data_IF_425163264866
#
_entry.id   IF_425163264866
#
_cell.length_a   1.000
_cell.length_b   1.000
_cell.length_c   1.000
_cell.angle_alpha   90.00
_cell.angle_beta   90.00
_cell.angle_gamma   90.00
#
_symmetry.space_group_name_H-M   'P 1'
#
loop_
_entity.id
_entity.type
_entity.pdbx_description
1 polymer ?
#
# COMPACT_ATOMS: atom_id res chain seq x y z
N UNK A 1 -44.78 67.17 25.72
CA UNK A 1 -43.41 67.04 25.88
C UNK A 1 -43.51 66.80 27.44
N UNK A 2 -43.23 65.39 28.01
CA UNK A 2 -43.55 65.13 29.40
C UNK A 2 -42.25 63.87 30.08
N UNK A 3 -41.12 64.65 30.27
CA UNK A 3 -40.80 63.98 31.17
C UNK A 3 -40.28 64.19 32.35
N UNK A 4 -40.65 63.50 33.02
CA UNK A 4 -40.51 63.58 34.53
C UNK A 4 -39.11 63.07 35.34
N UNK A 5 -38.28 63.35 36.26
CA UNK A 5 -37.62 62.84 36.78
C UNK A 5 -37.22 61.48 37.99
N UNK A 6 -36.25 60.70 37.67
CA UNK A 6 -35.50 59.88 38.18
C UNK A 6 -35.95 58.61 39.32
N UNK A 7 -35.62 57.74 39.51
CA UNK A 7 -35.50 57.29 40.57
C UNK A 7 -33.99 56.27 40.73
N UNK A 8 -33.47 56.55 42.01
CA UNK A 8 -32.10 56.03 42.05
C UNK A 8 -32.38 54.55 42.76
N UNK A 9 -30.85 54.33 41.66
CA UNK A 9 -30.05 52.96 42.82
C UNK A 9 -30.58 51.62 43.52
N UNK A 10 -30.35 50.90 43.30
CA UNK A 10 -29.86 49.72 43.89
C UNK A 10 -28.50 48.81 43.03
N UNK A 11 -27.17 49.18 43.46
CA UNK A 11 -26.18 48.27 42.82
C UNK A 11 -26.72 46.70 43.42
N UNK A 12 -26.10 45.71 42.56
CA UNK A 12 -25.44 44.57 42.87
C UNK A 12 -24.75 44.05 41.50
N UNK A 13 -23.35 43.11 42.69
CA UNK A 13 -22.45 42.79 41.89
C UNK A 13 -22.06 41.54 41.53
N UNK A 14 -21.83 41.00 40.25
CA UNK A 14 -21.14 39.85 40.35
C UNK A 14 -22.09 39.03 39.13
N UNK A 15 -21.70 37.82 37.96
CA UNK A 15 -20.24 37.01 37.87
C UNK A 15 -20.10 36.65 36.61
N UNK A 16 -19.01 37.32 36.09
CA UNK A 16 -18.29 36.90 35.15
C UNK A 16 -17.85 35.59 35.11
N UNK A 17 -18.56 34.94 34.53
CA UNK A 17 -18.13 33.25 33.73
C UNK A 17 -17.66 33.01 33.14
N UNK A 18 -16.06 33.08 33.41
CA UNK A 18 -15.36 32.98 31.76
C UNK A 18 -14.97 31.44 32.00
N UNK A 19 -15.77 30.50 31.13
CA UNK A 19 -15.33 29.24 30.95
C UNK A 19 -13.92 28.75 30.79
N UNK A 20 -13.46 27.92 31.62
CA UNK A 20 -11.62 27.40 31.21
C UNK A 20 -12.47 26.69 29.64
N UNK A 21 -11.55 27.09 29.02
CA UNK A 21 -11.56 26.01 27.60
C UNK A 21 -10.20 25.04 28.22
N UNK A 22 -10.84 23.71 28.79
CA UNK A 22 -9.85 22.63 28.81
C UNK A 22 -9.52 22.42 27.79
N UNK A 23 -7.35 22.73 27.46
CA UNK A 23 -7.14 22.02 26.67
C UNK A 23 -7.02 20.41 26.90
N UNK A 24 -7.45 19.51 26.51
CA UNK A 24 -8.05 18.51 26.10
C UNK A 24 -6.78 17.38 25.54
N UNK A 25 -5.98 17.44 25.88
CA UNK A 25 -4.37 17.28 25.65
C UNK A 25 -4.36 15.83 25.45
N UNK A 26 -5.23 14.88 26.68
CA UNK A 26 -4.82 13.82 26.51
C UNK A 26 -5.93 12.84 25.51
N UNK A 27 -7.09 13.32 24.70
CA UNK A 27 -7.71 12.79 24.07
C UNK A 27 -7.14 12.24 22.64
N UNK A 28 -6.21 12.87 22.60
CA UNK A 28 -5.87 12.62 20.95
C UNK A 28 -4.74 11.70 21.23
N UNK A 29 -3.97 11.09 22.03
CA UNK A 29 -2.78 10.58 22.40
C UNK A 29 -3.89 8.98 22.72
N UNK A 30 -5.10 8.73 23.18
CA UNK A 30 -5.54 7.60 23.38
C UNK A 30 -6.14 7.00 21.86
N UNK A 31 -6.81 8.07 21.43
CA UNK A 31 -6.83 7.85 20.12
C UNK A 31 -5.88 7.46 18.81
N UNK A 32 -5.33 7.67 19.07
CA UNK A 32 -4.19 7.34 17.78
C UNK A 32 -3.69 5.81 18.32
N UNK A 33 -3.45 5.51 19.80
CA UNK A 33 -3.11 4.40 20.25
C UNK A 33 -3.99 2.86 19.87
N UNK A 34 -5.81 3.78 19.79
CA UNK A 34 -6.78 2.94 19.55
C UNK A 34 -7.00 2.82 18.24
N UNK A 35 -6.68 3.60 17.39
CA UNK A 35 -6.32 3.47 16.10
C UNK A 35 -4.87 2.49 15.81
N UNK A 36 -3.69 2.92 16.06
CA UNK A 36 -2.90 2.21 16.06
C UNK A 36 -2.83 0.31 16.12
N UNK A 37 -3.77 0.27 17.40
CA UNK A 37 -3.97 -1.17 17.78
C UNK A 37 -5.39 -1.77 17.00
N UNK A 38 -6.05 -1.19 16.27
CA UNK A 38 -7.31 -1.20 15.26
C UNK A 38 -6.72 -1.91 13.98
N UNK A 39 -5.76 -1.43 13.93
CA UNK A 39 -5.01 -1.28 12.19
C UNK A 39 -4.19 -2.42 12.70
N UNK A 40 -3.47 -2.74 13.33
CA UNK A 40 -2.33 -3.97 14.30
C UNK A 40 -3.36 -5.34 14.04
N UNK A 41 -4.76 -5.35 14.65
CA UNK A 41 -6.01 -6.22 15.15
C UNK A 41 -6.36 -6.72 13.43
N UNK A 42 -6.32 -5.20 12.93
CA UNK A 42 -7.41 -5.48 11.45
C UNK A 42 -6.10 -6.02 10.32
N UNK A 43 -4.75 -6.10 10.89
CA UNK A 43 -3.45 -6.61 9.69
C UNK A 43 -3.24 -7.85 10.25
N UNK A 44 -3.94 -8.57 11.55
CA UNK A 44 -4.06 -9.75 12.23
C UNK A 44 -4.89 -10.52 11.65
N UNK A 45 -6.57 -9.90 11.68
CA UNK A 45 -8.00 -10.47 11.13
C UNK A 45 -7.94 -10.74 9.76
N UNK A 46 -7.37 -9.86 8.62
CA UNK A 46 -7.20 -10.16 7.57
C UNK A 46 -5.80 -11.08 7.30
N UNK A 47 -6.57 -12.36 7.39
CA UNK A 47 -5.68 -13.39 6.53
C UNK A 47 -4.64 -13.27 5.54
N UNK A 48 -3.65 -13.19 5.12
CA UNK A 48 -2.77 -13.38 4.15
C UNK A 48 -3.21 -14.43 2.73
N UNK A 49 -3.06 -13.26 1.61
CA UNK A 49 -3.11 -14.18 0.45
C UNK A 49 -2.07 -15.01 0.53
N UNK A 50 -2.43 -15.93 -0.58
CA UNK A 50 -1.59 -16.99 -0.93
C UNK A 50 -0.25 -16.89 -1.79
N UNK A 51 0.79 -16.87 -1.57
CA UNK A 51 2.23 -16.51 -2.04
C UNK A 51 2.79 -15.51 -1.38
N UNK A 52 2.01 -15.08 -0.25
CA UNK A 52 2.89 -14.01 -0.09
C UNK A 52 4.14 -13.59 1.24
N UNK A 53 4.62 -15.37 1.28
CA UNK A 53 5.56 -15.64 2.22
C UNK A 53 6.91 -14.82 1.82
N UNK A 54 7.51 -14.82 2.66
CA UNK A 54 8.52 -13.65 2.45
C UNK A 54 8.93 -12.72 1.89
N UNK A 55 7.64 -12.31 1.21
CA UNK A 55 7.53 -11.05 0.56
C UNK A 55 7.83 -9.54 1.86
N UNK A 56 8.16 -8.13 1.40
CA UNK A 56 8.01 -7.06 1.98
C UNK A 56 6.69 -6.90 2.84
N UNK A 57 6.65 -6.95 4.31
CA UNK A 57 5.26 -6.82 4.75
C UNK A 57 4.21 -5.55 4.18
N UNK A 58 4.89 -4.46 3.78
CA UNK A 58 3.75 -3.36 3.17
C UNK A 58 3.34 -4.41 1.58
N UNK A 59 4.42 -4.84 0.93
CA UNK A 59 3.75 -5.96 -0.47
C UNK A 59 2.72 -6.35 -0.13
N UNK A 60 3.02 -7.38 0.51
CA UNK A 60 2.43 -8.39 0.94
C UNK A 60 0.63 -8.63 1.84
N UNK A 61 0.74 -6.81 2.36
CA UNK A 61 -0.41 -6.09 2.50
C UNK A 61 -1.10 -5.66 1.57
N UNK A 62 -0.62 -5.02 0.73
CA UNK A 62 -1.42 -4.72 -0.31
C UNK A 62 -1.83 -5.55 -1.36
N UNK A 63 -1.23 -6.58 -1.78
CA UNK A 63 -1.52 -7.83 -2.14
C UNK A 63 -2.77 -8.21 -1.96
N UNK A 64 -2.64 -8.66 -0.57
CA UNK A 64 -4.10 -9.41 -0.15
C UNK A 64 -4.79 -8.47 -0.09
N UNK A 65 -4.91 -6.86 0.12
CA UNK A 65 -6.12 -5.94 0.07
C UNK A 65 -7.20 -6.08 -1.56
N UNK A 66 -5.77 -5.89 -2.43
CA UNK A 66 -6.23 -5.97 -4.02
C UNK A 66 -6.72 -7.12 -4.26
N UNK A 67 -6.26 -8.49 -3.75
CA UNK A 67 -6.70 -9.56 -4.31
C UNK A 67 -8.30 -10.39 -3.86
N UNK A 68 -8.02 -9.88 -2.45
CA UNK A 68 -9.99 -9.91 -1.71
C UNK A 68 -10.62 -8.82 -2.41
N UNK A 69 -10.33 -7.64 -2.89
CA UNK A 69 -11.35 -6.94 -3.90
C UNK A 69 -11.20 -7.46 -4.96
N UNK A 70 -10.24 -8.09 -5.75
CA UNK A 70 -10.62 -8.46 -6.90
C UNK A 70 -11.30 -10.06 -6.78
N UNK A 71 -11.51 -10.86 -6.21
CA UNK A 71 -12.55 -12.06 -6.14
C UNK A 71 -13.85 -11.30 -5.81
N UNK A 72 -14.04 -10.51 -4.58
CA UNK A 72 -15.16 -10.15 -4.27
C UNK A 72 -16.33 -9.54 -5.72
N UNK A 73 -15.34 -9.25 -6.87
CA UNK A 73 -15.76 -8.64 -7.59
C UNK A 73 -15.87 -9.52 -8.96
N UNK A 74 -15.62 -11.10 -8.57
CA UNK A 74 -15.61 -12.26 -9.24
C UNK A 74 -14.22 -12.58 -10.08
N UNK A 75 -13.12 -11.84 -9.95
CA UNK A 75 -12.13 -11.60 -11.01
C UNK A 75 -11.02 -12.60 -10.39
N UNK A 76 -10.80 -13.82 -10.70
CA UNK A 76 -9.40 -14.61 -10.68
C UNK A 76 -8.21 -13.31 -10.41
N UNK A 77 -7.52 -13.66 -8.93
CA UNK A 77 -6.03 -12.97 -9.21
C UNK A 77 -5.68 -14.09 -8.14
N UNK A 78 -4.46 -14.08 -8.37
CA UNK A 78 -3.05 -15.34 -7.58
C UNK A 78 -1.73 -14.94 -7.95
N UNK A 79 -0.97 -14.70 -6.68
CA UNK A 79 0.47 -14.56 -7.27
C UNK A 79 0.82 -16.62 -8.14
N UNK A 80 1.55 -16.18 -8.81
CA UNK A 80 2.19 -17.34 -9.55
C UNK A 80 3.94 -17.37 -9.21
N UNK A 81 4.66 -16.06 -8.52
CA UNK A 81 5.89 -15.90 -8.17
C UNK A 81 6.20 -15.05 -6.97
N UNK A 82 6.24 -15.51 -5.80
CA UNK A 82 6.66 -14.26 -5.11
C UNK A 82 8.31 -13.53 -4.46
N UNK A 83 8.28 -14.47 -3.42
CA UNK A 83 9.49 -14.21 -2.81
C UNK A 83 10.44 -15.21 -3.43
N UNK A 84 11.77 -15.21 -4.35
CA UNK A 84 12.58 -16.50 -4.63
C UNK A 84 13.70 -15.96 -3.53
N UNK A 85 14.21 -17.22 -3.21
CA UNK A 85 15.41 -17.04 -2.63
C UNK A 85 16.67 -16.98 -3.82
N UNK A 86 17.84 -16.46 -3.23
CA UNK A 86 19.28 -16.08 -4.19
C UNK A 86 19.15 -17.20 -4.99
N UNK A 87 19.41 -18.32 -4.75
CA UNK A 87 19.56 -19.85 -4.86
C UNK A 87 18.47 -20.28 -6.65
N UNK A 88 17.50 -20.22 -5.88
CA UNK A 88 16.36 -20.12 -7.35
C UNK A 88 16.30 -18.84 -8.00
N UNK A 89 16.61 -17.73 -7.79
CA UNK A 89 17.18 -16.79 -9.14
C UNK A 89 18.20 -16.88 -9.43
N UNK A 90 19.23 -17.35 -8.93
CA UNK A 90 20.64 -17.90 -9.75
C UNK A 90 20.21 -19.47 -10.68
N UNK A 91 19.35 -20.09 -10.64
CA UNK A 91 19.24 -20.91 -11.39
C UNK A 91 18.17 -20.72 -12.71
N UNK A 92 17.27 -19.53 -12.73
CA UNK A 92 16.58 -18.97 -13.04
C UNK A 92 17.24 -17.72 -14.23
N UNK A 93 18.36 -17.36 -13.55
CA UNK A 93 19.50 -16.53 -14.30
C UNK A 93 19.99 -17.38 -15.53
N UNK A 94 20.73 -18.73 -14.33
CA UNK A 94 21.48 -19.77 -15.64
C UNK A 94 20.61 -20.19 -16.61
N UNK A 95 19.68 -19.95 -16.72
CA UNK A 95 18.55 -20.92 -17.58
C UNK A 95 18.24 -19.47 -18.30
N UNK A 96 17.95 -18.32 -17.95
CA UNK A 96 18.47 -17.42 -18.83
C UNK A 96 19.06 -17.10 -19.79
N UNK A 97 20.23 -16.86 -19.25
CA UNK A 97 21.34 -17.00 -20.09
C UNK A 97 21.57 -18.19 -21.06
N UNK A 98 21.55 -19.55 -20.62
CA UNK A 98 21.66 -20.53 -21.36
C UNK A 98 20.46 -20.34 -23.00
N UNK A 99 19.41 -19.53 -22.67
CA UNK A 99 18.45 -19.64 -23.58
C UNK A 99 18.94 -18.36 -24.52
N UNK A 100 18.83 -17.39 -23.84
CA UNK A 100 19.13 -15.86 -24.58
C UNK A 100 20.83 -15.52 -24.95
N UNK A 101 21.27 -15.58 -23.82
CA UNK A 101 22.49 -15.06 -24.21
C UNK A 101 22.93 -14.21 -22.95
N UNK A 102 23.73 -13.73 -22.51
CA UNK A 102 24.12 -12.96 -21.25
C UNK A 102 23.30 -11.48 -21.30
N UNK A 103 23.50 -11.37 -22.71
CA UNK A 103 23.24 -9.41 -22.60
C UNK A 103 21.29 -9.57 -22.76
N UNK A 104 21.02 -10.64 -23.74
CA UNK A 104 19.84 -10.01 -23.37
C UNK A 104 18.66 -11.18 -22.62
N UNK A 105 19.39 -12.13 -21.76
CA UNK A 105 18.75 -12.70 -20.74
C UNK A 105 18.27 -11.38 -19.37
N UNK A 106 18.82 -10.36 -19.83
CA UNK A 106 18.30 -9.24 -18.85
C UNK A 106 17.26 -9.17 -19.03
N UNK A 107 16.81 -8.83 -19.98
CA UNK A 107 15.41 -8.37 -20.30
C UNK A 107 14.17 -9.10 -19.74
N UNK A 108 14.63 -10.32 -18.98
CA UNK A 108 13.27 -11.47 -18.76
C UNK A 108 13.65 -12.00 -17.47
N UNK A 109 14.91 -12.04 -17.27
CA UNK A 109 15.53 -12.34 -15.74
C UNK A 109 16.81 -11.77 -15.56
N UNK A 110 16.63 -11.28 -14.24
CA UNK A 110 17.96 -10.53 -13.53
C UNK A 110 18.78 -11.56 -12.86
N UNK A 111 19.97 -11.23 -12.58
CA UNK A 111 20.89 -11.62 -11.80
C UNK A 111 20.71 -11.70 -10.00
N UNK A 112 20.72 -12.51 -8.98
CA UNK A 112 20.15 -12.61 -7.86
C UNK A 112 20.18 -11.86 -7.05
N UNK A 113 21.80 -10.55 -7.32
CA UNK A 113 21.89 -9.16 -6.38
C UNK A 113 20.89 -7.88 -6.72
N UNK A 114 20.51 -8.19 -7.93
CA UNK A 114 19.23 -7.25 -8.64
C UNK A 114 17.58 -7.68 -8.72
N UNK A 115 17.09 -8.63 -8.48
CA UNK A 115 15.97 -9.17 -8.70
C UNK A 115 15.13 -8.74 -7.62
N UNK A 116 14.16 -8.14 -7.85
CA UNK A 116 13.30 -7.39 -6.67
C UNK A 116 12.35 -8.75 -6.10
N UNK A 117 12.37 -9.80 -6.57
CA UNK A 117 11.85 -10.97 -6.59
C UNK A 117 12.56 -11.71 -4.71
N UNK A 118 14.29 -11.17 -4.67
CA UNK A 118 15.00 -11.62 -3.62
C UNK A 118 14.76 -10.93 -3.00
N UNK A 119 14.79 -9.61 -3.22
CA UNK A 119 14.39 -8.65 -1.89
C UNK A 119 13.09 -8.44 -1.51
N UNK A 120 12.02 -9.34 -1.72
CA UNK A 120 10.38 -9.46 -1.64
C UNK A 120 9.39 -8.29 -2.08
N UNK A 121 10.17 -7.48 -2.95
CA UNK A 121 9.92 -6.66 -3.13
C UNK A 121 8.76 -5.99 -4.70
N UNK A 122 8.71 -7.75 -5.24
CA UNK A 122 8.23 -7.65 -6.31
C UNK A 122 6.70 -8.84 -6.14
N UNK A 123 5.74 -8.81 -7.20
CA UNK A 123 5.58 -9.99 -7.65
C UNK A 123 4.81 -10.40 -8.63
N UNK A 124 4.97 -11.74 -9.56
CA UNK A 124 4.15 -11.92 -10.45
C UNK A 124 3.09 -12.90 -10.26
N UNK A 125 1.65 -12.24 -10.82
CA UNK A 125 0.43 -12.57 -10.85
C UNK A 125 -0.16 -12.93 -11.87
N UNK A 126 -0.99 -14.12 -11.78
CA UNK A 126 -2.15 -14.45 -12.75
C UNK A 126 -3.60 -15.03 -12.12
N UNK A 127 -4.36 -15.32 -13.32
CA UNK A 127 -4.22 -15.53 -14.24
C UNK A 127 -4.30 -13.74 -15.39
N UNK A 128 -3.97 -13.77 -16.81
CA UNK A 128 -3.58 -12.43 -17.57
C UNK A 128 -5.45 -11.50 -17.26
N UNK A 129 -6.06 -12.20 -16.75
CA UNK A 129 -7.76 -11.33 -16.67
C UNK A 129 -7.11 -10.54 -15.13
N UNK A 130 -6.66 -11.41 -13.47
CA UNK A 130 -6.54 -10.75 -12.83
C UNK A 130 -5.37 -9.82 -13.08
N UNK A 131 -4.05 -9.93 -13.56
CA UNK A 131 -3.23 -9.04 -14.09
C UNK A 131 -3.67 -7.69 -14.46
N UNK A 132 -4.66 -8.20 -15.61
CA UNK A 132 -5.03 -6.69 -16.02
C UNK A 132 -5.88 -5.72 -15.49
N UNK A 133 -6.77 -6.76 -14.34
CA UNK A 133 -7.17 -5.94 -13.35
C UNK A 133 -6.79 -5.66 -12.48
N UNK A 134 -5.34 -5.80 -11.83
CA UNK A 134 -4.62 -5.10 -11.07
C UNK A 134 -3.53 -3.89 -11.82
N UNK A 135 -3.33 -4.09 -13.01
CA UNK A 135 -3.20 -2.87 -13.85
C UNK A 135 -3.86 -1.94 -13.42
N UNK A 136 -5.36 -1.82 -13.67
CA UNK A 136 -6.17 -0.86 -13.62
C UNK A 136 -6.16 -0.20 -12.21
N UNK A 137 -6.81 -1.21 -11.57
CA UNK A 137 -6.80 -0.77 -9.94
C UNK A 137 -6.06 -0.80 -8.70
N UNK A 138 -4.87 -1.35 -9.21
CA UNK A 138 -3.83 -1.80 -8.05
C UNK A 138 -2.92 -0.44 -7.68
N UNK A 139 -3.13 0.75 -8.52
CA UNK A 139 -2.55 2.15 -8.13
C UNK A 139 -3.47 1.99 -6.77
N UNK A 140 -5.07 1.78 -5.98
CA UNK A 140 -5.44 2.04 -5.18
C UNK A 140 -5.05 1.54 -3.83
N UNK A 141 -3.70 0.37 -4.36
CA UNK A 141 -3.31 0.01 -3.02
C UNK A 141 -1.46 0.37 -3.36
N UNK A 142 -1.16 1.51 -4.32
CA UNK A 142 0.74 1.72 -4.34
C UNK A 142 1.17 0.26 -5.63
N UNK A 143 0.38 -0.61 -6.17
CA UNK A 143 0.53 -1.59 -6.97
C UNK A 143 0.42 -1.44 -8.40
N UNK A 144 1.92 -1.31 -8.85
CA UNK A 144 1.70 -0.94 -10.33
C UNK A 144 3.01 -1.80 -10.96
N UNK A 145 2.01 -2.36 -11.94
CA UNK A 145 2.98 -3.07 -13.15
C UNK A 145 4.23 -2.36 -13.74
N UNK A 146 5.59 -3.01 -13.34
CA UNK A 146 7.08 -2.63 -13.94
C UNK A 146 7.25 -2.24 -14.91
N UNK A 147 7.06 -3.69 -15.97
CA UNK A 147 7.69 -3.72 -16.71
C UNK A 147 6.45 -3.92 -17.83
N UNK A 148 6.81 -3.16 -19.71
CA UNK A 148 5.96 -3.20 -20.13
C UNK A 148 6.13 -4.70 -21.56
N UNK A 149 6.94 -5.45 -21.08
CA UNK A 149 7.10 -6.87 -21.42
C UNK A 149 6.39 -8.02 -20.62
N UNK A 150 6.20 -7.54 -19.27
CA UNK A 150 5.81 -8.47 -18.44
C UNK A 150 4.67 -8.16 -17.84
N UNK A 151 3.86 -8.51 -18.48
CA UNK A 151 2.42 -8.40 -17.87
C UNK A 151 1.93 -8.53 -16.49
N UNK A 152 2.71 -9.61 -15.72
CA UNK A 152 2.28 -10.34 -14.50
C UNK A 152 3.35 -9.70 -13.44
N UNK A 153 4.47 -8.60 -13.69
CA UNK A 153 5.10 -7.96 -12.64
C UNK A 153 4.46 -7.29 -12.27
N UNK A 154 4.25 -6.89 -10.33
CA UNK A 154 3.60 -6.04 -10.00
C UNK A 154 4.82 -5.38 -9.19
N UNK A 155 4.68 -4.11 -8.55
CA UNK A 155 5.68 -3.91 -7.31
C UNK A 155 5.16 -2.92 -6.33
N UNK A 156 5.70 -2.24 -5.57
CA UNK A 156 4.81 -1.11 -4.96
C UNK A 156 5.92 0.13 -5.59
N UNK A 157 5.30 1.09 -6.05
CA UNK A 157 5.81 2.12 -7.20
C UNK A 157 5.44 3.39 -7.09
N UNK A 158 3.79 3.57 -6.08
CA UNK A 158 3.82 4.35 -5.48
C UNK A 158 2.93 4.59 -4.48
N UNK A 159 2.38 6.03 -3.90
CA UNK A 159 1.38 6.06 -2.10
C UNK A 159 0.02 5.34 -2.97
N UNK A 160 -0.41 4.69 -2.41
CA UNK A 160 -2.21 4.48 -2.35
C UNK A 160 -2.88 5.35 -2.77
N UNK A 161 -3.72 4.84 -3.96
CA UNK A 161 -4.21 6.27 -4.81
C UNK A 161 -3.75 7.23 -5.58
N UNK A 162 -2.51 7.30 -5.51
CA UNK A 162 -1.58 7.81 -6.57
C UNK A 162 -1.35 7.20 -8.29
N UNK A 163 -1.17 8.09 -9.03
CA UNK A 163 -0.94 7.47 -10.42
C UNK A 163 -0.03 6.61 -10.24
N UNK A 164 0.40 5.40 -11.17
CA UNK A 164 1.75 4.93 -11.28
C UNK A 164 2.38 5.74 -12.49
N UNK A 165 3.49 5.58 -11.80
CA UNK A 165 4.68 5.87 -12.79
C UNK A 165 4.63 5.23 -14.36
N UNK A 166 5.03 5.84 -15.43
CA UNK A 166 5.17 4.88 -16.62
C UNK A 166 5.98 3.61 -16.59
N UNK A 167 5.89 2.96 -17.37
CA UNK A 167 6.42 1.23 -17.06
C UNK A 167 7.62 1.93 -17.66
N UNK A 168 8.57 0.82 -17.81
CA UNK A 168 10.02 0.73 -18.03
C UNK A 168 9.74 -0.14 -18.89
N UNK A 169 10.87 -0.26 -20.07
CA UNK A 169 10.44 -1.56 -21.50
C UNK A 169 10.72 -2.20 -21.04
N UNK A 170 11.59 -3.08 -20.31
CA UNK A 170 11.99 -4.63 -19.38
C UNK A 170 13.25 -4.15 -18.34
N UNK A 171 13.39 -5.53 -18.03
CA UNK A 171 14.21 -5.48 -16.72
C UNK A 171 15.43 -5.33 -17.06
N UNK A 172 16.04 -4.92 -18.13
CA UNK A 172 17.48 -4.70 -18.80
C UNK A 172 17.76 -3.59 -18.45
N UNK A 173 16.97 -2.29 -17.68
CA UNK A 173 16.81 -1.02 -17.86
C UNK A 173 17.29 -0.36 -16.19
N UNK A 174 17.39 -1.49 -15.06
CA UNK A 174 17.58 -1.69 -13.46
C UNK A 174 19.04 -1.37 -13.27
#
# INVERSE_FOLDING_TARGET
MVFGIAGRSRMLVGLSVALPALVATGAQAGQAQADAAAVIEQRGSVGSAAGTDGLDPPLALAYTLAEREAHAQGVPLSITSGYRTPAEQQALWEDGVATYGPDAARRWVLPPEESTHVSGQAIDVGPQQGARWLEVNGYRWGLCRTFENEYWHFELQTVPGAPCPPMLPDASVR
#
